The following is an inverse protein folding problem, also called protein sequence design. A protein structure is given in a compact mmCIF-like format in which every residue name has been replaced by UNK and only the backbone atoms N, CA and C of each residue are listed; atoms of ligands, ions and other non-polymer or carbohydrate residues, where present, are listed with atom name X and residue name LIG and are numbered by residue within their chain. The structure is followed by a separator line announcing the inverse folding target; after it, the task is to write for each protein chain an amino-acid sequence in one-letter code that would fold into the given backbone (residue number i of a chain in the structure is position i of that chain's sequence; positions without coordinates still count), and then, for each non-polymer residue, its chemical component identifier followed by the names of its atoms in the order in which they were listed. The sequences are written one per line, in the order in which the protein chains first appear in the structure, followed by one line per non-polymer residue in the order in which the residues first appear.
data_IF_996919570477
#
_entry.id   IF_996919570477
#
_cell.length_a   1.000
_cell.length_b   1.000
_cell.length_c   1.000
_cell.angle_alpha   90.00
_cell.angle_beta   90.00
_cell.angle_gamma   90.00
#
_symmetry.space_group_name_H-M   'P 1'
#
loop_
_entity.id
_entity.type
_entity.pdbx_description
1 polymer ?
#
# COMPACT_ATOMS: atom_id res chain seq x y z
N UNK A 1 15.58 -14.34 -25.37
CA UNK A 1 13.92 -14.37 -25.78
C UNK A 1 13.55 -14.69 -24.78
N UNK A 2 12.30 -13.88 -24.49
CA UNK A 2 11.52 -13.47 -23.33
C UNK A 2 10.18 -15.29 -23.17
N UNK A 3 9.74 -15.51 -22.45
CA UNK A 3 9.34 -16.96 -22.50
C UNK A 3 7.45 -16.11 -22.77
N UNK A 4 7.21 -16.84 -23.24
CA UNK A 4 5.99 -16.94 -24.17
C UNK A 4 4.63 -16.37 -23.11
N UNK A 5 5.09 -16.98 -21.89
CA UNK A 5 4.15 -16.78 -20.56
C UNK A 5 4.24 -15.75 -19.39
N UNK A 6 5.72 -15.19 -19.81
CA UNK A 6 5.93 -13.74 -19.18
C UNK A 6 4.71 -12.67 -18.61
N UNK A 7 4.87 -12.29 -17.51
CA UNK A 7 4.00 -11.49 -17.13
C UNK A 7 4.49 -9.58 -17.81
N UNK A 8 3.53 -9.20 -18.34
CA UNK A 8 3.84 -7.67 -18.71
C UNK A 8 3.80 -7.22 -18.32
N UNK A 9 4.79 -5.90 -17.90
CA UNK A 9 4.91 -4.81 -17.07
C UNK A 9 4.32 -3.60 -17.87
N UNK A 10 3.81 -2.44 -17.11
CA UNK A 10 2.82 -1.83 -18.18
C UNK A 10 3.50 -0.68 -18.65
N UNK A 11 3.57 -0.08 -20.00
CA UNK A 11 4.31 1.04 -20.15
C UNK A 11 4.43 2.52 -19.59
N UNK A 12 3.46 2.68 -18.57
CA UNK A 12 2.94 3.79 -17.88
C UNK A 12 2.67 3.70 -16.37
N UNK A 13 2.68 4.58 -15.20
CA UNK A 13 2.49 4.06 -14.27
C UNK A 13 1.81 5.67 -13.86
N UNK A 14 0.95 6.29 -14.64
CA UNK A 14 0.66 7.58 -14.63
C UNK A 14 -0.43 7.52 -16.02
N UNK A 15 -1.73 8.69 -15.79
CA UNK A 15 -2.05 9.35 -17.06
C UNK A 15 -2.25 10.34 -16.59
N UNK A 16 -2.14 11.47 -17.46
CA UNK A 16 -2.26 12.79 -17.47
C UNK A 16 -3.57 13.35 -17.85
N UNK A 17 -4.15 13.74 -16.53
CA UNK A 17 -5.53 14.49 -17.28
C UNK A 17 -5.65 16.41 -16.83
N UNK A 18 -4.89 16.34 -17.78
CA UNK A 18 -4.28 18.15 -17.98
C UNK A 18 -3.30 19.05 -17.19
N UNK A 19 -3.66 19.59 -16.06
CA UNK A 19 -2.24 19.67 -15.19
C UNK A 19 -2.47 18.35 -13.94
N UNK A 20 -3.23 17.65 -14.09
CA UNK A 20 -3.16 16.35 -13.07
C UNK A 20 -2.78 15.47 -13.56
N UNK A 21 -1.69 14.79 -12.68
CA UNK A 21 -1.27 13.83 -13.19
C UNK A 21 -1.52 12.46 -12.00
N UNK A 22 -2.65 11.36 -12.60
CA UNK A 22 -2.76 10.17 -11.80
C UNK A 22 -1.95 9.26 -11.83
N UNK A 23 -1.26 9.29 -10.62
CA UNK A 23 -0.67 7.79 -10.48
C UNK A 23 -1.30 6.47 -9.76
N UNK A 24 -2.01 5.60 -10.75
CA UNK A 24 -1.73 4.21 -10.52
C UNK A 24 -2.06 3.22 -9.41
N UNK A 25 -0.42 3.47 -9.03
CA UNK A 25 -0.27 3.51 -7.64
C UNK A 25 -1.64 4.04 -6.08
N UNK A 26 -1.19 5.15 -6.28
CA UNK A 26 -2.53 6.32 -5.84
C UNK A 26 -3.59 5.18 -5.56
N UNK A 27 -4.59 4.89 -6.92
CA UNK A 27 -5.45 4.52 -7.33
C UNK A 27 -6.45 3.20 -6.58
N UNK A 28 -4.31 2.49 -6.95
CA UNK A 28 -4.64 1.19 -6.03
C UNK A 28 -4.47 1.29 -4.66
N UNK A 29 -3.55 1.98 -3.69
CA UNK A 29 -4.24 2.03 -2.19
C UNK A 29 -5.48 2.82 -2.10
N UNK A 30 -6.32 3.66 -2.79
CA UNK A 30 -7.52 3.78 -2.36
C UNK A 30 -8.51 2.84 -2.62
N UNK A 31 -8.51 1.89 -3.74
CA UNK A 31 -9.11 0.92 -4.12
C UNK A 31 -8.81 -0.47 -2.50
N UNK A 32 -7.50 -0.28 -2.19
CA UNK A 32 -7.15 -1.39 -0.91
C UNK A 32 -7.81 -0.53 -0.30
N UNK A 33 -8.00 0.75 0.24
CA UNK A 33 -8.47 1.28 1.67
C UNK A 33 -9.77 1.12 1.74
N UNK A 34 -11.01 1.25 0.39
CA UNK A 34 -12.16 0.77 0.28
C UNK A 34 -12.64 -0.60 0.41
N UNK A 35 -11.60 -1.33 -0.02
CA UNK A 35 -11.37 -2.76 0.63
C UNK A 35 -11.25 -3.10 1.84
N UNK A 36 -10.56 -2.76 2.78
CA UNK A 36 -10.23 -2.56 3.98
C UNK A 36 -11.56 -2.38 4.75
N UNK A 37 -12.04 -0.94 4.33
CA UNK A 37 -13.28 -0.49 4.77
C UNK A 37 -14.34 -1.25 4.64
N UNK A 38 -15.01 -1.96 3.61
CA UNK A 38 -16.01 -2.47 3.22
C UNK A 38 -16.14 -3.75 4.34
N UNK A 39 -14.73 -4.75 4.30
CA UNK A 39 -14.41 -6.20 4.48
C UNK A 39 -14.80 -6.15 6.51
N UNK A 40 -13.83 -5.19 6.36
CA UNK A 40 -14.15 -4.58 8.67
C UNK A 40 -15.55 -4.19 8.85
N UNK A 41 -16.30 -3.62 7.93
CA UNK A 41 -17.59 -3.07 8.33
C UNK A 41 -19.04 -4.04 8.33
N UNK A 42 -18.34 -5.19 7.05
CA UNK A 42 -19.48 -6.03 7.38
C UNK A 42 -19.33 -7.11 8.24
N UNK A 43 -17.87 -7.23 8.77
CA UNK A 43 -17.67 -7.98 9.73
C UNK A 43 -18.17 -7.36 11.00
N UNK A 44 -17.71 -5.90 11.42
CA UNK A 44 -17.96 -5.04 12.62
C UNK A 44 -20.07 -5.52 12.86
N UNK A 45 -20.78 -4.59 11.56
CA UNK A 45 -22.10 -5.21 11.70
C UNK A 45 -22.68 -6.50 11.99
N UNK A 46 -21.84 -7.43 11.83
CA UNK A 46 -22.46 -8.68 11.64
C UNK A 46 -22.20 -9.21 13.21
N UNK A 47 -21.24 -8.45 14.06
CA UNK A 47 -20.69 -8.89 15.31
C UNK A 47 -21.81 -7.46 16.22
N UNK A 48 -22.77 -6.62 15.50
CA UNK A 48 -23.90 -5.92 16.48
C UNK A 48 -22.94 -4.21 16.51
N UNK A 49 -22.14 -4.25 15.60
CA UNK A 49 -21.20 -2.67 15.66
C UNK A 49 -22.01 -2.14 14.35
N UNK A 50 -21.47 -0.81 14.26
CA UNK A 50 -22.65 0.07 12.89
C UNK A 50 -21.17 0.52 12.12
N UNK A 51 -21.51 0.71 11.08
CA UNK A 51 -20.54 1.40 10.14
C UNK A 51 -20.26 3.21 10.14
N UNK A 52 -20.58 3.84 10.92
CA UNK A 52 -20.14 4.85 11.63
C UNK A 52 -18.58 5.08 12.42
N UNK A 53 -18.80 3.87 13.09
CA UNK A 53 -17.58 3.77 13.78
C UNK A 53 -16.55 3.42 12.70
N UNK A 54 -16.54 2.25 11.78
CA UNK A 54 -15.90 2.24 11.01
C UNK A 54 -15.34 2.95 9.59
N UNK A 55 -16.14 4.04 9.26
CA UNK A 55 -15.80 5.13 8.47
C UNK A 55 -15.13 6.02 9.59
N UNK A 56 -15.47 6.63 11.12
CA UNK A 56 -14.43 7.85 11.21
C UNK A 56 -13.30 6.79 11.51
N UNK A 57 -12.95 5.25 11.67
CA UNK A 57 -11.83 4.47 12.20
C UNK A 57 -11.38 5.14 10.45
N UNK A 58 -11.39 4.67 9.35
CA UNK A 58 -11.10 4.89 8.29
C UNK A 58 -10.26 6.32 7.94
N UNK A 59 -11.07 7.25 8.41
CA UNK A 59 -10.91 9.07 8.21
C UNK A 59 -9.56 9.22 9.43
N UNK A 60 -9.87 8.62 10.40
CA UNK A 60 -8.99 9.58 11.58
C UNK A 60 -7.62 8.50 11.34
N UNK A 61 -7.66 7.04 11.30
CA UNK A 61 -6.89 6.16 11.07
C UNK A 61 -5.78 6.34 9.93
N UNK A 62 -6.43 6.54 8.40
CA UNK A 62 -5.52 7.07 7.22
C UNK A 62 -4.85 8.43 7.05
N UNK A 63 -5.60 9.54 8.27
CA UNK A 63 -4.83 10.92 8.19
C UNK A 63 -3.96 11.09 9.39
N UNK A 64 -3.69 9.44 10.70
CA UNK A 64 -2.86 9.48 10.99
C UNK A 64 -2.02 8.96 10.68
N UNK A 65 -2.06 8.21 9.72
CA UNK A 65 -0.83 7.06 9.00
C UNK A 65 -0.41 7.94 8.37
N UNK A 66 -0.65 8.94 7.33
CA UNK A 66 0.04 9.86 7.05
C UNK A 66 1.08 10.84 8.09
N UNK A 67 0.87 11.32 8.64
CA UNK A 67 1.11 12.03 9.51
C UNK A 67 2.03 11.31 10.04
N UNK A 68 2.06 10.31 10.70
CA UNK A 68 3.14 9.20 11.11
C UNK A 68 3.86 8.93 9.71
N UNK A 69 3.29 8.16 8.61
CA UNK A 69 4.43 7.88 7.58
C UNK A 69 5.68 8.92 7.54
N UNK A 70 4.77 10.76 7.21
CA UNK A 70 5.68 11.35 7.41
C UNK A 70 6.86 11.77 8.32
N UNK A 71 6.21 11.72 9.31
CA UNK A 71 6.99 12.21 10.92
C UNK A 71 7.84 10.50 11.08
N UNK A 72 7.91 9.80 10.46
CA UNK A 72 8.75 8.45 10.64
C UNK A 72 10.00 8.79 9.38
N UNK A 73 9.45 9.13 8.34
CA UNK A 73 10.76 9.68 6.99
C UNK A 73 11.07 11.24 7.46
N UNK A 74 11.01 11.89 7.90
CA UNK A 74 11.69 13.55 8.64
C UNK A 74 12.38 12.39 9.43
N UNK A 75 12.32 11.49 10.29
CA UNK A 75 13.27 10.87 11.54
C UNK A 75 14.40 10.10 11.05
N UNK A 76 14.01 9.18 10.03
CA UNK A 76 14.97 8.31 9.67
C UNK A 76 15.69 8.46 8.30
N UNK A 77 15.12 9.80 7.21
CA UNK A 77 15.61 10.02 6.34
C UNK A 77 16.22 11.72 6.13
N UNK A 78 16.50 12.09 6.88
CA UNK A 78 16.25 13.65 7.19
C UNK A 78 17.54 14.50 6.07
N UNK A 79 18.11 13.35 5.81
CA UNK A 79 18.99 14.27 4.71
C UNK A 79 18.39 14.24 3.59
N UNK A 80 17.46 13.24 3.24
CA UNK A 80 16.52 13.44 1.70
C UNK A 80 15.26 14.47 1.62
N UNK A 81 15.10 15.28 2.73
CA UNK A 81 14.36 16.42 2.79
C UNK A 81 14.83 17.63 2.05
N UNK A 82 13.82 18.33 1.37
CA UNK A 82 13.63 19.19 0.43
C UNK A 82 14.41 20.70 1.57
N UNK A 83 15.70 21.21 1.24
CA UNK A 83 16.14 22.05 1.95
C UNK A 83 15.54 23.43 2.62
N UNK A 84 14.23 23.33 2.37
CA UNK A 84 13.58 24.68 2.35
C UNK A 84 12.55 24.19 3.96
N UNK A 85 12.47 25.38 4.65
CA UNK A 85 11.51 25.27 6.18
C UNK A 85 10.13 24.32 6.05
N UNK A 86 10.05 24.01 4.62
CA UNK A 86 8.54 23.41 4.64
C UNK A 86 9.18 21.96 3.98
N UNK A 87 9.89 22.20 3.97
CA UNK A 87 10.79 20.06 3.45
C UNK A 87 10.11 19.14 4.39
N UNK A 88 9.68 19.53 5.43
CA UNK A 88 9.47 18.19 6.60
C UNK A 88 8.12 18.54 6.11
N UNK A 89 7.03 19.04 5.79
CA UNK A 89 5.72 18.69 5.58
C UNK A 89 5.47 18.08 4.19
N UNK A 90 6.40 18.58 3.07
CA UNK A 90 5.91 17.87 1.67
C UNK A 90 5.87 16.40 1.45
N UNK A 91 4.60 16.45 1.73
CA UNK A 91 3.96 14.90 1.27
C UNK A 91 3.77 14.52 -0.23
N UNK A 92 3.32 15.83 -0.84
CA UNK A 92 3.47 15.87 -2.03
C UNK A 92 4.57 15.40 -3.15
N UNK A 93 5.41 15.64 -2.47
CA UNK A 93 7.19 15.22 -2.77
C UNK A 93 7.65 13.62 -2.63
N UNK A 94 6.86 12.70 -1.73
CA UNK A 94 6.75 11.41 -1.38
C UNK A 94 7.76 11.41 0.00
N UNK A 95 8.12 10.32 0.17
CA UNK A 95 8.90 10.31 1.42
C UNK A 95 8.03 10.23 2.91
N UNK A 96 7.40 8.78 2.74
CA UNK A 96 6.68 8.30 3.63
C UNK A 96 7.01 6.77 3.89
N UNK A 97 7.22 6.93 5.37
CA UNK A 97 7.70 5.74 6.21
C UNK A 97 6.70 4.94 6.62
N UNK A 98 6.82 3.56 6.47
CA UNK A 98 5.53 2.67 6.49
C UNK A 98 5.34 2.50 7.98
N UNK A 99 6.83 2.00 8.84
CA UNK A 99 6.33 1.78 9.76
C UNK A 99 5.36 3.30 10.56
N UNK A 100 6.00 4.39 10.11
CA UNK A 100 5.46 5.17 10.80
C UNK A 100 3.83 5.54 10.66
N UNK A 101 3.27 4.92 9.46
CA UNK A 101 2.37 4.70 8.88
C UNK A 101 1.20 4.22 9.64
N UNK A 102 2.13 3.16 9.86
CA UNK A 102 0.89 1.31 10.84
C UNK A 102 1.14 2.15 12.11
N UNK A 103 2.14 2.80 12.95
CA UNK A 103 2.25 3.13 14.33
C UNK A 103 1.35 3.78 14.52
N UNK A 104 1.27 4.97 14.15
CA UNK A 104 0.41 6.02 14.37
C UNK A 104 -1.11 5.92 14.29
N UNK A 105 -1.15 5.51 12.66
CA UNK A 105 -2.77 4.91 12.58
C UNK A 105 -3.30 3.69 13.18
N UNK A 106 -2.73 2.90 13.90
CA UNK A 106 -3.35 1.74 14.73
C UNK A 106 -3.13 2.81 15.92
N UNK A 107 -2.51 3.02 16.66
CA UNK A 107 -2.70 3.93 17.98
C UNK A 107 -4.05 4.75 17.31
N UNK A 108 -4.19 5.34 16.91
CA UNK A 108 -4.91 6.67 16.82
C UNK A 108 -6.35 5.81 16.60
N UNK A 109 -6.34 4.98 15.86
CA UNK A 109 -7.51 4.05 15.45
C UNK A 109 -8.16 3.76 17.01
N UNK A 110 -7.16 2.61 17.86
CA UNK A 110 -7.63 2.24 18.98
C UNK A 110 -7.99 2.85 19.92
N UNK A 111 -7.56 4.69 20.15
CA UNK A 111 -7.60 5.18 20.68
C UNK A 111 -10.12 6.12 20.16
N UNK A 112 -9.85 5.76 18.82
CA UNK A 112 -10.93 6.18 18.68
C UNK A 112 -12.23 4.84 18.34
N UNK A 113 -11.51 3.53 18.61
CA UNK A 113 -12.68 2.31 18.59
C UNK A 113 -13.09 2.90 20.31
N UNK A 114 -11.90 2.67 21.37
CA UNK A 114 -12.13 3.05 22.54
C UNK A 114 -12.70 3.74 23.19
N UNK A 115 -12.84 5.01 22.33
CA UNK A 115 -13.97 6.19 22.58
C UNK A 115 -15.00 6.21 22.61
N UNK A 116 -15.30 5.14 21.38
CA UNK A 116 -16.76 4.89 21.12
C UNK A 116 -16.89 3.67 21.61
N UNK A 117 -16.50 3.43 22.86
CA UNK A 117 -16.79 2.01 23.52
C UNK A 117 -16.87 0.90 22.77
N UNK A 118 -15.88 1.24 22.05
CA UNK A 118 -15.92 -0.77 21.12
C UNK A 118 -14.90 -1.22 22.18
N UNK A 119 -14.44 -2.35 21.76
CA UNK A 119 -14.04 -4.04 22.29
C UNK A 119 -12.69 -3.81 21.22
N UNK A 120 -11.66 -3.15 21.18
CA UNK A 120 -10.37 -2.95 20.08
C UNK A 120 -10.25 -4.46 19.87
N UNK A 121 -9.26 -5.20 20.52
CA UNK A 121 -9.38 -6.64 20.04
C UNK A 121 -10.58 -7.47 19.63
N UNK A 122 -11.84 -7.31 19.69
CA UNK A 122 -13.02 -7.52 18.75
C UNK A 122 -12.87 -7.01 17.22
N UNK A 123 -12.74 -5.68 17.33
CA UNK A 123 -12.74 -4.59 16.70
C UNK A 123 -11.28 -5.17 15.31
N UNK A 124 -10.30 -5.37 16.19
CA UNK A 124 -8.83 -5.97 15.40
C UNK A 124 -8.95 -7.37 14.71
N UNK A 125 -9.40 -8.14 15.18
CA UNK A 125 -10.48 -9.33 14.74
C UNK A 125 -11.66 -9.10 13.20
N UNK A 126 -12.04 -8.03 13.15
CA UNK A 126 -12.70 -7.91 11.73
C UNK A 126 -11.96 -7.13 10.98
N UNK A 127 -11.01 -6.03 11.52
CA UNK A 127 -9.99 -5.54 10.47
C UNK A 127 -9.05 -6.52 9.82
N UNK A 128 -8.51 -7.31 10.40
CA UNK A 128 -7.08 -8.30 9.93
C UNK A 128 -7.72 -8.97 9.02
N UNK A 129 -8.97 -9.21 8.10
CA UNK A 129 -8.81 -9.96 7.22
C UNK A 129 -8.66 -8.89 5.65
N UNK A 130 -9.29 -7.61 6.26
CA UNK A 130 -9.45 -6.48 5.62
C UNK A 130 -8.06 -5.82 5.08
N UNK A 131 -7.12 -6.22 6.03
CA UNK A 131 -6.06 -5.72 6.01
C UNK A 131 -4.56 -6.70 4.89
N UNK A 132 -4.84 -7.65 4.97
CA UNK A 132 -4.34 -8.73 4.26
C UNK A 132 -5.16 -8.47 2.78
N UNK A 133 -6.05 -8.40 2.74
CA UNK A 133 -7.17 -8.03 1.25
C UNK A 133 -6.49 -6.45 0.66
N UNK A 134 -6.27 -5.95 1.41
CA UNK A 134 -5.74 -3.88 1.38
C UNK A 134 -4.26 -4.25 0.80
N UNK A 135 -3.42 -5.34 1.59
CA UNK A 135 -2.00 -5.91 1.29
C UNK A 135 -2.05 -5.96 -0.21
N UNK A 136 -2.62 -7.46 -0.30
CA UNK A 136 -2.72 -8.05 -1.99
C UNK A 136 -3.18 -7.36 -2.60
N UNK A 137 -3.98 -6.35 -2.71
CA UNK A 137 -4.29 -5.50 -3.74
C UNK A 137 -3.30 -4.16 -4.18
N UNK A 138 -3.03 -3.56 -2.67
CA UNK A 138 -1.33 -2.84 -2.74
C UNK A 138 -0.21 -2.96 -3.17
N UNK A 139 0.20 -4.58 -3.77
CA UNK A 139 0.93 -4.87 -4.01
C UNK A 139 0.72 -4.95 -6.14
N UNK A 140 -0.31 -4.56 -6.25
CA UNK A 140 -0.65 -4.34 -7.84
C UNK A 140 -0.10 -3.00 -8.33
N UNK A 141 -0.15 -1.46 -6.83
CA UNK A 141 0.96 -0.44 -6.91
C UNK A 141 2.51 -0.60 -7.60
N UNK A 142 2.98 -1.82 -6.90
CA UNK A 142 4.44 -2.04 -7.39
C UNK A 142 4.12 -2.61 -8.47
N UNK A 143 3.51 -3.41 -8.84
CA UNK A 143 3.86 -3.83 -10.48
C UNK A 143 3.40 -2.66 -11.86
N UNK A 144 2.09 -2.07 -11.35
CA UNK A 144 2.17 -0.83 -11.91
C UNK A 144 3.28 0.61 -12.03
N UNK A 145 4.81 0.61 -10.66
CA UNK A 145 5.70 1.06 -10.62
C UNK A 145 7.11 0.28 -11.64
N UNK A 146 6.49 -0.88 -11.38
CA UNK A 146 7.47 -1.34 -11.87
C UNK A 146 8.36 -1.68 -11.02
N UNK A 147 8.17 -2.02 -9.23
CA UNK A 147 9.24 -1.69 -8.32
C UNK A 147 9.16 -3.04 -7.53
N UNK A 148 9.56 -2.76 -6.26
CA UNK A 148 9.78 -4.07 -5.66
C UNK A 148 9.83 -5.42 -6.18
N UNK A 149 10.19 -5.48 -6.99
CA UNK A 149 10.07 -7.10 -8.12
C UNK A 149 11.03 -8.01 -7.17
N UNK A 150 11.48 -9.37 -7.29
CA UNK A 150 12.34 -10.39 -6.81
C UNK A 150 13.51 -10.09 -7.70
N UNK A 151 14.58 -11.10 -7.56
CA UNK A 151 15.97 -11.77 -8.33
C UNK A 151 15.02 -11.90 -9.60
N UNK A 152 16.38 -11.84 -10.98
CA UNK A 152 15.83 -12.76 -12.51
C UNK A 152 15.49 -14.00 -12.08
N UNK A 153 14.74 -14.19 -13.00
CA UNK A 153 14.36 -15.37 -13.02
C UNK A 153 14.00 -15.94 -14.83
N UNK A 154 14.53 -16.95 -15.02
CA UNK A 154 14.15 -17.88 -16.05
C UNK A 154 12.54 -18.20 -16.56
N UNK A 155 12.22 -18.32 -14.97
CA UNK A 155 10.21 -18.93 -15.07
C UNK A 155 9.47 -18.58 -15.96
N UNK A 156 8.59 -19.41 -17.14
CA UNK A 156 7.75 -19.07 -17.56
C UNK A 156 6.78 -18.03 -17.55
N UNK A 157 6.40 -17.16 -15.83
CA UNK A 157 5.46 -16.60 -15.15
C UNK A 157 6.22 -15.23 -15.21
N UNK A 158 7.35 -14.83 -15.32
CA UNK A 158 8.64 -13.80 -15.00
C UNK A 158 8.14 -12.31 -15.46
N UNK A 159 8.27 -11.67 -14.52
CA UNK A 159 7.61 -10.34 -14.66
C UNK A 159 9.06 -9.32 -15.65
N UNK A 160 8.61 -9.19 -16.39
CA UNK A 160 8.60 -8.40 -17.57
C UNK A 160 9.43 -6.47 -16.89
N UNK A 161 10.35 -6.39 -16.55
CA UNK A 161 11.02 -4.84 -16.46
C UNK A 161 11.00 -4.27 -17.15
N UNK A 162 10.68 -2.91 -17.58
CA UNK A 162 11.33 -1.99 -18.22
C UNK A 162 12.74 -1.65 -17.97
N UNK A 163 13.89 -1.50 -19.11
CA UNK A 163 15.15 -1.10 -18.90
C UNK A 163 15.72 -0.02 -17.36
N UNK A 164 14.87 0.75 -18.31
CA UNK A 164 15.27 1.99 -16.84
C UNK A 164 14.57 1.60 -15.05
N UNK A 165 13.68 0.61 -15.20
CA UNK A 165 13.41 0.38 -13.95
C UNK A 165 14.56 -0.94 -13.56
N UNK A 166 15.25 -1.79 -14.05
CA UNK A 166 16.20 -2.62 -13.75
C UNK A 166 17.44 -2.04 -12.85
N UNK A 167 17.39 -3.16 -11.92
CA UNK A 167 18.52 -3.03 -10.89
C UNK A 167 20.23 -2.99 -11.83
N UNK A 168 20.94 -2.10 -11.19
CA UNK A 168 22.73 -1.87 -12.33
C UNK A 168 22.83 -3.47 -12.39
N UNK A 169 22.96 -4.24 -11.50
CA UNK A 169 23.73 -5.40 -11.64
C UNK A 169 23.23 -6.23 -12.29
N UNK A 170 21.56 -6.22 -12.56
CA UNK A 170 20.87 -6.73 -13.67
C UNK A 170 20.21 -6.05 -14.68
N UNK A 171 21.27 -5.23 -15.51
CA UNK A 171 20.48 -4.70 -16.54
C UNK A 171 20.15 -5.04 -17.56
N UNK A 172 20.83 -6.20 -17.95
CA UNK A 172 20.86 -7.65 -19.03
C UNK A 172 19.69 -8.49 -18.84
N UNK A 173 19.27 -8.64 -17.77
CA UNK A 173 17.76 -9.52 -17.47
C UNK A 173 16.72 -8.47 -17.84
N UNK A 174 15.76 -9.34 -18.45
CA UNK A 174 14.30 -9.07 -19.01
C UNK A 174 13.34 -9.23 -17.97
N UNK A 175 13.52 -10.76 -17.06
CA UNK A 175 12.55 -11.22 -16.51
C UNK A 175 12.73 -11.09 -14.58
N UNK A 176 11.76 -11.08 -14.06
CA UNK A 176 11.75 -10.75 -12.38
C UNK A 176 11.04 -11.97 -11.90
N UNK A 177 11.60 -12.13 -10.95
CA UNK A 177 10.41 -12.84 -9.96
C UNK A 177 9.01 -11.86 -9.77
N UNK A 178 7.91 -12.17 -9.45
CA UNK A 178 6.77 -11.66 -9.58
C UNK A 178 6.27 -11.54 -8.14
N UNK A 179 7.36 -10.77 -7.26
CA UNK A 179 6.92 -10.98 -5.97
C UNK A 179 5.68 -9.93 -5.53
N UNK A 180 4.88 -9.00 -6.48
CA UNK A 180 3.90 -8.55 -6.33
C UNK A 180 3.01 -9.54 -6.41
N UNK A 181 2.84 -10.37 -7.33
CA UNK A 181 1.89 -11.70 -7.63
C UNK A 181 1.83 -12.91 -6.55
N UNK A 182 3.05 -12.93 -6.25
CA UNK A 182 2.92 -13.81 -4.83
C UNK A 182 2.67 -13.62 -3.54
N UNK A 183 3.08 -12.36 -3.34
CA UNK A 183 2.34 -12.14 -2.03
C UNK A 183 0.93 -11.58 -2.42
N UNK A 184 0.35 -10.94 -3.18
CA UNK A 184 -0.61 -11.27 -3.66
C UNK A 184 -1.74 -11.82 -3.28
N UNK A 185 -1.32 -13.49 -4.04
CA UNK A 185 -2.11 -14.65 -3.67
C UNK A 185 -1.44 -15.05 -2.19
N UNK A 186 -0.53 -14.90 -1.59
CA UNK A 186 -0.78 -15.16 -0.47
C UNK A 186 -1.68 -13.94 0.89
N UNK A 187 -1.49 -12.97 0.75
CA UNK A 187 -2.71 -12.33 1.05
C UNK A 187 -4.07 -12.78 0.81
N UNK A 188 -4.49 -12.93 0.19
CA UNK A 188 -5.65 -13.17 -0.75
C UNK A 188 -6.32 -14.44 0.01
N UNK A 189 -5.34 -15.84 -0.16
CA UNK A 189 -5.71 -17.43 -0.07
C UNK A 189 -5.47 -16.86 2.19
N UNK A 190 -4.96 -15.95 2.64
CA UNK A 190 -4.81 -15.72 4.14
C UNK A 190 -5.84 -15.08 4.45
N UNK A 191 -6.54 -14.39 3.31
CA UNK A 191 -7.55 -13.39 4.25
C UNK A 191 -9.16 -14.51 4.67
N UNK A 192 -8.95 -15.48 4.46
CA UNK A 192 -9.70 -16.83 4.71
C UNK A 192 -11.08 -16.55 4.03
#
# INVERSE_FOLDING_TARGET
MLPLLSIPSPESSTVELGPLSIHFYGLTLLVAIAAAVAITGIRWTRRGGDWDLIFRLAVWGVAAGIIGARLYHVVTSWDELPDEWWGPFAIWKGGLGVWGGIGLGVIVGAIVARRSGADVPRLMDCVAPGLLVAQGIGRFGNWWNQELFGGPTDLPWGLEISPANRPIEDVEQETFHPTFLYEALWSFSAAG
#
